data_IF_966711245985
#
_entry.id   IF_966711245985
#
_cell.length_a   1.000
_cell.length_b   1.000
_cell.length_c   1.000
_cell.angle_alpha   90.00
_cell.angle_beta   90.00
_cell.angle_gamma   90.00
#
_symmetry.space_group_name_H-M   'P 1'
#
loop_
_entity.id
_entity.type
_entity.pdbx_description
1 polymer ?
#
# COMPACT_ATOMS: atom_id res chain seq x y z
N UNK A 1 -59.48 65.03 -40.42
CA UNK A 1 -59.59 64.17 -41.15
C UNK A 1 -57.91 63.41 -41.00
N UNK A 2 -57.20 62.92 -39.79
CA UNK A 2 -56.08 62.65 -39.56
C UNK A 2 -56.01 61.09 -40.29
N UNK A 3 -55.26 60.47 -40.82
CA UNK A 3 -54.94 58.80 -41.07
C UNK A 3 -53.83 58.88 -40.12
N UNK A 4 -54.35 57.42 -39.12
CA UNK A 4 -52.66 57.11 -38.66
C UNK A 4 -52.14 55.92 -39.25
N UNK A 5 -51.17 56.32 -40.08
CA UNK A 5 -50.32 54.87 -40.02
C UNK A 5 -50.03 53.84 -39.23
N UNK A 6 -50.65 53.01 -39.53
CA UNK A 6 -50.47 51.80 -38.56
C UNK A 6 -48.94 51.33 -39.05
N UNK A 7 -47.86 51.50 -37.75
CA UNK A 7 -46.50 50.74 -38.47
C UNK A 7 -46.38 49.25 -37.66
N UNK A 8 -46.38 48.50 -38.23
CA UNK A 8 -46.38 46.67 -37.36
C UNK A 8 -44.59 46.89 -37.40
N UNK A 9 -43.91 46.69 -36.15
CA UNK A 9 -42.99 46.90 -35.90
C UNK A 9 -42.46 45.08 -35.59
N UNK A 10 -42.04 44.33 -36.61
CA UNK A 10 -41.63 43.00 -36.36
C UNK A 10 -40.66 42.43 -35.74
N UNK A 11 -40.21 42.30 -34.74
CA UNK A 11 -39.56 42.02 -34.21
C UNK A 11 -38.73 40.40 -34.48
N UNK A 12 -37.97 40.24 -35.03
CA UNK A 12 -36.79 39.02 -35.05
C UNK A 12 -36.55 38.72 -33.80
N UNK A 13 -36.79 37.30 -33.59
CA UNK A 13 -36.16 36.65 -32.20
C UNK A 13 -35.17 35.91 -32.83
N UNK A 14 -34.20 36.36 -33.03
CA UNK A 14 -32.98 35.02 -33.15
C UNK A 14 -32.68 34.08 -32.29
N UNK A 15 -33.06 32.72 -32.19
CA UNK A 15 -32.79 32.06 -31.15
C UNK A 15 -31.76 31.20 -31.83
N UNK A 16 -30.33 31.78 -31.35
CA UNK A 16 -29.03 30.84 -31.38
C UNK A 16 -28.84 29.42 -30.59
N UNK A 17 -28.87 28.37 -31.69
CA UNK A 17 -28.96 27.27 -30.77
C UNK A 17 -28.04 26.92 -30.03
N UNK A 18 -27.77 27.24 -28.48
CA UNK A 18 -26.58 26.87 -27.46
C UNK A 18 -26.23 25.21 -27.95
N UNK A 19 -25.13 24.65 -28.56
CA UNK A 19 -24.70 23.58 -28.57
C UNK A 19 -23.83 23.53 -26.89
N UNK A 20 -24.46 22.94 -26.32
CA UNK A 20 -24.01 22.50 -25.15
C UNK A 20 -23.02 20.74 -25.12
N UNK A 21 -21.71 21.37 -25.72
CA UNK A 21 -20.52 20.13 -25.95
C UNK A 21 -19.91 19.68 -24.80
N UNK A 22 -21.23 18.26 -24.56
CA UNK A 22 -20.74 18.09 -23.41
C UNK A 22 -19.47 17.34 -23.57
N UNK A 23 -18.46 17.67 -23.11
CA UNK A 23 -16.95 17.30 -23.12
C UNK A 23 -17.04 15.96 -21.62
N UNK A 24 -17.34 15.10 -21.86
CA UNK A 24 -17.28 13.69 -20.81
C UNK A 24 -16.25 14.01 -20.53
N UNK A 25 -15.86 14.43 -19.27
CA UNK A 25 -15.11 13.85 -18.48
C UNK A 25 -14.71 12.61 -17.99
N UNK A 26 -13.73 11.78 -19.00
CA UNK A 26 -13.18 10.59 -18.77
C UNK A 26 -12.75 10.59 -17.48
N UNK A 27 -13.37 10.10 -16.00
CA UNK A 27 -12.11 9.62 -14.95
C UNK A 27 -10.95 9.11 -15.51
N UNK A 28 -9.67 9.81 -15.55
CA UNK A 28 -8.48 9.03 -15.30
C UNK A 28 -8.59 7.95 -14.22
N UNK A 29 -8.79 6.78 -14.98
CA UNK A 29 -8.73 5.66 -14.24
C UNK A 29 -7.27 5.02 -13.38
N UNK A 30 -7.69 5.36 -11.92
CA UNK A 30 -6.47 5.53 -11.04
C UNK A 30 -5.83 4.50 -10.88
N UNK A 31 -4.31 4.64 -11.32
CA UNK A 31 -3.55 3.77 -11.64
C UNK A 31 -3.32 2.61 -10.31
N UNK A 32 -2.94 1.47 -10.80
CA UNK A 32 -2.85 0.64 -9.39
C UNK A 32 -1.89 0.77 -8.56
N UNK A 33 -2.09 1.38 -7.49
CA UNK A 33 -0.83 1.21 -6.32
C UNK A 33 -0.28 -0.04 -5.59
N UNK A 34 1.20 0.41 -5.46
CA UNK A 34 2.18 -0.91 -4.95
C UNK A 34 2.43 -0.31 -3.86
N UNK A 35 1.87 -1.61 -2.88
CA UNK A 35 1.74 -1.45 -1.44
C UNK A 35 2.52 -2.45 -0.82
N UNK A 36 3.30 -2.39 0.35
CA UNK A 36 4.28 -2.83 1.27
C UNK A 36 3.91 -2.91 2.16
N UNK A 37 3.84 -3.85 3.12
CA UNK A 37 3.02 -3.48 4.83
C UNK A 37 4.75 -4.52 5.42
N UNK A 38 5.19 -4.11 6.44
CA UNK A 38 6.22 -4.40 7.03
C UNK A 38 5.84 -4.72 8.21
N UNK A 39 5.86 -6.60 8.58
CA UNK A 39 5.98 -7.06 10.50
C UNK A 39 6.78 -7.35 10.76
N UNK A 40 7.05 -7.24 11.76
CA UNK A 40 8.31 -7.77 12.55
C UNK A 40 8.71 -9.46 12.03
N UNK A 41 7.32 -10.28 12.65
CA UNK A 41 7.30 -11.82 12.65
C UNK A 41 6.66 -12.54 11.72
N UNK A 42 6.80 -13.51 11.30
CA UNK A 42 6.09 -14.01 9.92
C UNK A 42 5.11 -14.58 10.59
N UNK A 43 3.61 -13.56 10.66
CA UNK A 43 2.05 -13.71 10.80
C UNK A 43 1.90 -12.10 10.90
N UNK A 44 2.32 -10.76 11.55
CA UNK A 44 2.69 -9.74 11.78
C UNK A 44 1.48 -9.00 10.83
N UNK A 45 2.01 -8.74 9.83
CA UNK A 45 1.97 -8.37 8.43
C UNK A 45 0.28 -8.96 7.74
N UNK A 46 0.27 -10.14 8.13
CA UNK A 46 -1.03 -11.03 7.94
C UNK A 46 -1.80 -10.70 8.81
N UNK A 47 -1.62 -10.74 10.33
CA UNK A 47 -2.88 -10.54 11.38
C UNK A 47 -3.29 -9.11 11.46
N UNK A 48 -2.26 -8.14 10.60
CA UNK A 48 -2.53 -6.96 10.67
C UNK A 48 -3.38 -6.16 9.93
N UNK A 49 -3.03 -6.90 9.00
CA UNK A 49 -3.46 -6.14 7.34
C UNK A 49 -3.81 -7.13 6.27
N UNK A 50 -4.27 -8.64 6.80
CA UNK A 50 -4.49 -9.32 5.99
C UNK A 50 -5.96 -8.95 5.00
N UNK A 51 -6.59 -8.92 5.87
CA UNK A 51 -8.04 -8.59 5.21
C UNK A 51 -8.15 -7.17 4.36
N UNK A 52 -7.27 -6.22 4.91
CA UNK A 52 -6.80 -4.93 3.79
C UNK A 52 -6.04 -5.43 3.04
N UNK A 53 -5.35 -5.85 2.83
CA UNK A 53 -4.17 -6.19 1.90
C UNK A 53 -5.26 -7.03 1.00
N UNK A 54 -5.93 -7.93 1.31
CA UNK A 54 -6.92 -8.66 0.13
C UNK A 54 -7.94 -7.90 -0.53
N UNK A 55 -8.84 -6.74 0.27
CA UNK A 55 -9.35 -5.78 -0.21
C UNK A 55 -8.40 -5.03 -1.74
N UNK A 56 -7.45 -4.81 -1.00
CA UNK A 56 -6.61 -3.97 -2.01
C UNK A 56 -6.13 -4.72 -3.04
N UNK A 57 -6.02 -6.03 -3.05
CA UNK A 57 -5.55 -7.40 -3.95
C UNK A 57 -6.86 -7.39 -5.27
N UNK A 58 -8.38 -6.86 -4.08
CA UNK A 58 -9.48 -7.73 -5.38
C UNK A 58 -9.41 -5.84 -6.24
N UNK A 59 -9.08 -5.10 -5.57
CA UNK A 59 -9.28 -3.77 -6.33
C UNK A 59 -8.71 -3.23 -7.21
N UNK A 60 -7.18 -4.54 -7.77
CA UNK A 60 -6.14 -4.60 -8.54
C UNK A 60 -4.95 -4.13 -7.75
N UNK A 61 -4.63 -3.06 -6.92
CA UNK A 61 -3.45 -2.34 -6.26
C UNK A 61 -2.63 -3.97 -6.14
N UNK A 62 -1.07 -3.70 -6.30
CA UNK A 62 0.04 -5.02 -5.88
C UNK A 62 0.62 -4.75 -4.68
N UNK A 63 0.27 -5.60 -3.60
CA UNK A 63 0.51 -6.01 -1.97
C UNK A 63 1.69 -6.74 -1.83
N UNK A 64 2.51 -6.28 -1.37
CA UNK A 64 3.33 -7.59 -0.48
C UNK A 64 3.55 -6.97 0.80
N UNK A 65 3.29 -8.31 1.56
CA UNK A 65 3.59 -8.41 3.06
C UNK A 65 5.36 -9.02 3.44
N UNK A 66 6.19 -8.31 4.22
CA UNK A 66 7.18 -8.65 4.90
C UNK A 66 7.24 -8.99 6.28
N UNK A 67 7.81 -10.10 6.39
CA UNK A 67 8.38 -10.45 7.65
C UNK A 67 9.79 -9.85 7.64
N UNK A 68 10.22 -9.05 8.87
CA UNK A 68 11.61 -8.60 8.78
C UNK A 68 12.15 -9.89 9.88
N UNK A 69 11.84 -10.46 10.88
CA UNK A 69 13.14 -11.76 11.17
C UNK A 69 12.02 -12.89 10.43
N UNK A 70 12.58 -14.06 10.67
CA UNK A 70 12.44 -15.34 10.19
C UNK A 70 11.59 -16.09 10.86
N UNK A 71 11.25 -15.63 12.38
CA UNK A 71 10.27 -16.35 13.62
C UNK A 71 10.87 -17.70 13.68
N UNK A 72 12.35 -17.97 13.77
CA UNK A 72 12.85 -18.59 14.20
C UNK A 72 12.77 -19.34 16.00
N UNK A 73 12.00 -18.72 16.96
CA UNK A 73 12.41 -18.52 18.23
C UNK A 73 10.93 -18.75 18.93
N UNK A 74 9.87 -18.17 17.95
CA UNK A 74 8.35 -18.11 18.60
C UNK A 74 7.70 -19.03 18.79
N UNK A 75 7.97 -20.42 18.97
CA UNK A 75 6.84 -21.86 18.92
C UNK A 75 7.74 -22.35 20.42
N UNK A 76 6.38 -22.82 20.97
CA UNK A 76 6.96 -23.54 22.33
C UNK A 76 7.55 -25.17 22.01
N UNK A 77 7.20 -25.52 20.94
CA UNK A 77 7.87 -27.06 20.66
C UNK A 77 9.09 -26.82 19.77
N UNK A 78 9.04 -25.58 18.91
CA UNK A 78 10.23 -26.01 17.96
C UNK A 78 11.49 -24.28 17.74
N UNK A 79 12.30 -24.86 17.74
CA UNK A 79 12.96 -23.67 17.10
C UNK A 79 14.29 -23.66 16.18
N UNK A 80 14.94 -22.40 15.91
CA UNK A 80 15.99 -22.43 14.90
C UNK A 80 15.59 -22.50 13.33
N UNK A 81 16.23 -23.37 12.49
CA UNK A 81 16.28 -23.02 11.02
C UNK A 81 14.85 -23.61 10.81
N UNK A 82 14.23 -24.91 11.13
CA UNK A 82 13.25 -25.87 10.87
C UNK A 82 12.26 -25.06 11.08
N UNK A 83 11.70 -24.32 12.33
CA UNK A 83 11.24 -23.31 12.38
C UNK A 83 10.69 -22.34 11.52
N UNK A 84 12.08 -21.77 11.39
CA UNK A 84 12.22 -20.47 9.97
C UNK A 84 11.95 -20.72 8.57
N UNK A 85 11.74 -22.10 8.79
CA UNK A 85 11.59 -22.71 6.94
C UNK A 85 10.12 -22.88 7.41
N UNK A 86 9.48 -23.52 8.37
CA UNK A 86 8.23 -23.48 8.52
C UNK A 86 7.16 -22.44 8.88
N UNK A 87 7.87 -20.98 8.84
CA UNK A 87 6.95 -19.89 9.16
C UNK A 87 6.87 -19.03 7.76
N UNK A 88 8.22 -19.35 6.91
CA UNK A 88 8.35 -19.03 5.81
C UNK A 88 6.99 -19.98 4.89
N UNK A 89 6.94 -20.73 5.31
CA UNK A 89 6.28 -21.69 3.72
C UNK A 89 4.76 -20.73 4.58
N UNK A 90 4.34 -20.90 5.60
CA UNK A 90 2.96 -20.32 6.29
C UNK A 90 2.54 -19.28 5.96
N UNK A 91 3.78 -18.32 5.57
CA UNK A 91 3.57 -16.65 5.37
C UNK A 91 3.35 -16.65 3.44
N UNK A 92 4.24 -17.59 3.06
CA UNK A 92 3.75 -17.89 1.53
C UNK A 92 2.31 -18.27 0.81
N UNK A 93 1.93 -19.41 1.73
CA UNK A 93 1.00 -19.77 2.10
C UNK A 93 -0.13 -19.13 2.16
N UNK A 94 -0.14 -17.87 3.51
CA UNK A 94 -1.10 -17.34 3.48
C UNK A 94 -1.26 -16.07 2.28
N UNK A 95 -0.24 -15.21 1.91
CA UNK A 95 -0.24 -14.65 0.62
C UNK A 95 -0.85 -15.13 -0.58
N UNK A 96 -0.93 -16.06 -0.37
CA UNK A 96 -1.65 -17.17 -2.07
C UNK A 96 -2.71 -17.13 -1.17
N UNK A 97 -3.47 -17.30 -0.35
CA UNK A 97 -4.16 -17.18 0.53
C UNK A 97 -4.88 -15.32 -0.20
N UNK A 98 -3.99 -14.78 0.14
CA UNK A 98 -4.97 -13.47 0.42
C UNK A 98 -4.87 -12.72 -0.92
N UNK A 99 -3.74 -13.33 -1.93
CA UNK A 99 -3.87 -12.64 -3.09
C UNK A 99 -2.40 -11.44 -3.37
N UNK A 100 -1.60 -11.78 -2.50
CA UNK A 100 -0.25 -10.98 -2.18
C UNK A 100 1.02 -11.38 -2.43
N UNK A 101 1.75 -11.11 -2.96
CA UNK A 101 2.81 -11.52 -2.34
C UNK A 101 3.47 -11.33 -0.42
N UNK A 102 4.27 -12.61 -0.65
CA UNK A 102 5.34 -12.58 0.52
C UNK A 102 6.35 -12.73 0.63
N UNK A 103 7.47 -11.95 2.08
CA UNK A 103 8.77 -12.27 1.89
C UNK A 103 8.92 -12.55 2.90
N UNK A 104 9.98 -13.19 3.63
CA UNK A 104 10.14 -13.50 5.07
C UNK A 104 11.66 -12.99 4.91
N UNK A 105 12.73 -12.17 5.52
CA UNK A 105 14.21 -11.73 5.86
C UNK A 105 15.00 -12.41 6.92
N UNK A 106 15.37 -13.14 6.44
CA UNK A 106 16.76 -13.89 7.39
C UNK A 106 17.22 -13.04 8.20
N UNK A 107 16.57 -12.50 9.64
CA UNK A 107 17.17 -11.87 10.55
C UNK A 107 16.55 -12.67 11.84
N UNK A 108 17.36 -13.49 12.62
CA UNK A 108 17.39 -13.93 13.86
C UNK A 108 16.04 -13.26 14.59
N UNK A 109 14.69 -14.16 15.22
CA UNK A 109 13.49 -13.41 15.99
C UNK A 109 14.19 -13.23 17.24
N UNK A 110 13.65 -11.99 17.53
CA UNK A 110 13.97 -10.77 18.90
C UNK A 110 15.29 -10.54 19.03
N UNK A 111 16.10 -10.65 17.59
CA UNK A 111 17.59 -9.95 17.88
C UNK A 111 17.87 -9.02 16.43
N UNK A 112 16.27 -8.44 16.13
CA UNK A 112 16.32 -7.56 15.10
C UNK A 112 16.72 -5.92 15.74
N UNK A 113 17.76 -5.20 15.08
CA UNK A 113 18.50 -4.46 15.86
C UNK A 113 18.61 -3.14 14.43
N UNK A 114 18.03 -1.17 14.95
CA UNK A 114 18.00 -0.43 13.88
C UNK A 114 19.63 0.01 13.37
N UNK A 115 20.04 -1.19 13.14
CA UNK A 115 21.50 -0.79 12.12
C UNK A 115 21.45 -0.59 10.70
N UNK A 116 22.78 0.32 10.06
CA UNK A 116 22.61 0.74 9.37
C UNK A 116 22.47 -0.50 7.75
N UNK A 117 23.25 -1.19 7.79
CA UNK A 117 22.57 -2.82 7.60
C UNK A 117 21.30 -3.53 7.51
N UNK A 118 20.34 -3.40 8.50
CA UNK A 118 19.06 -3.19 8.31
C UNK A 118 18.28 -2.41 7.65
N UNK A 119 18.65 -1.42 8.05
CA UNK A 119 17.74 0.02 7.31
C UNK A 119 18.24 -0.09 5.84
N UNK A 120 19.43 -0.17 5.08
CA UNK A 120 19.82 -0.73 4.08
C UNK A 120 18.22 -1.78 3.37
N UNK A 121 18.56 -2.78 3.88
CA UNK A 121 17.47 -4.00 3.33
C UNK A 121 16.04 -3.16 3.17
N UNK A 122 15.88 -2.47 3.99
CA UNK A 122 14.41 -1.76 4.52
C UNK A 122 14.44 -1.03 3.02
N UNK A 123 15.16 0.10 2.64
CA UNK A 123 14.90 1.10 1.55
C UNK A 123 15.27 0.01 0.45
N UNK A 124 16.39 -0.72 0.49
CA UNK A 124 16.32 -1.67 -0.86
C UNK A 124 14.58 -2.39 -1.05
N UNK A 125 14.31 -2.88 -0.27
CA UNK A 125 12.58 -3.39 -0.39
C UNK A 125 11.92 -2.44 -0.73
N UNK A 126 11.81 -1.44 -0.29
CA UNK A 126 10.98 -0.15 -0.80
C UNK A 126 11.08 0.07 -2.38
N UNK A 127 12.67 0.33 -2.36
CA UNK A 127 12.96 0.27 -3.70
C UNK A 127 12.42 -0.34 -4.94
N UNK A 128 12.70 -1.09 -4.91
CA UNK A 128 12.07 -2.94 -5.60
C UNK A 128 11.26 -2.70 -5.81
N UNK A 129 10.43 -2.90 -4.54
CA UNK A 129 9.26 -2.92 -4.67
C UNK A 129 8.05 -1.69 -5.65
N UNK A 130 8.93 -0.46 -5.27
CA UNK A 130 8.56 0.51 -6.08
C UNK A 130 7.48 0.94 -5.29
N UNK A 131 7.44 1.36 -3.72
CA UNK A 131 6.18 1.82 -3.33
C UNK A 131 5.65 2.50 -2.95
N UNK A 132 4.24 2.80 -3.42
CA UNK A 132 3.45 4.12 -3.17
C UNK A 132 2.84 4.10 -1.62
N UNK A 133 2.86 3.18 -1.35
CA UNK A 133 2.37 3.31 0.26
C UNK A 133 2.93 2.24 1.02
N UNK A 134 3.80 2.73 2.06
CA UNK A 134 4.39 1.81 3.06
C UNK A 134 3.65 1.82 4.58
N UNK A 135 3.30 0.90 4.96
CA UNK A 135 2.72 0.27 6.53
C UNK A 135 3.80 -0.52 7.82
N UNK A 136 3.69 -0.05 8.49
CA UNK A 136 5.05 -0.49 9.42
C UNK A 136 3.85 -0.40 10.95
N UNK A 137 4.87 -1.25 11.78
CA UNK A 137 4.70 -0.73 13.21
C UNK A 137 4.82 0.80 13.62
N UNK A 138 4.36 0.70 14.84
CA UNK A 138 4.61 1.96 15.51
C UNK A 138 5.90 2.00 15.81
N UNK A 139 6.66 3.14 16.86
CA UNK A 139 8.10 2.91 16.72
C UNK A 139 8.02 2.82 18.33
N UNK A 140 6.54 2.53 19.85
CA UNK A 140 6.02 2.40 20.80
C UNK A 140 5.31 1.06 20.74
N UNK A 141 5.47 0.00 21.13
CA UNK A 141 5.18 -1.20 20.90
C UNK A 141 5.77 -2.17 22.34
N UNK A 142 4.68 -3.51 22.70
CA UNK A 142 5.85 -3.78 23.48
C UNK A 142 6.73 -5.06 23.14
N UNK A 143 6.92 -5.58 22.27
CA UNK A 143 7.71 -5.88 21.57
C UNK A 143 8.93 -5.20 21.03
N UNK A 144 10.31 -5.85 21.43
CA UNK A 144 11.39 -4.64 20.88
C UNK A 144 11.73 -5.09 19.49
N UNK A 145 11.11 -5.98 18.93
CA UNK A 145 11.17 -6.41 17.43
C UNK A 145 10.53 -5.04 16.66
N UNK A 146 9.13 -5.34 16.68
CA UNK A 146 8.16 -4.34 16.90
C UNK A 146 8.48 -3.05 16.64
N UNK A 147 9.19 -2.47 17.61
CA UNK A 147 9.38 -1.14 17.72
C UNK A 147 10.74 -0.98 16.96
N UNK A 148 11.98 -1.80 16.53
CA UNK A 148 12.66 -1.42 15.50
C UNK A 148 12.34 -1.57 13.89
N UNK A 149 11.53 -2.58 13.88
CA UNK A 149 10.24 -2.71 12.19
C UNK A 149 9.88 -1.14 12.17
N UNK A 150 9.44 -0.95 13.33
CA UNK A 150 8.94 1.19 12.97
C UNK A 150 9.75 1.79 12.95
N UNK A 151 10.76 2.08 13.57
CA UNK A 151 12.27 3.16 13.53
C UNK A 151 12.69 2.63 12.17
N UNK A 152 13.20 1.49 11.95
CA UNK A 152 13.61 1.11 10.30
C UNK A 152 13.04 1.82 9.38
N UNK A 153 11.62 1.63 8.90
CA UNK A 153 10.72 1.87 8.56
C UNK A 153 10.63 3.42 8.24
N UNK A 154 10.74 4.21 9.46
CA UNK A 154 10.61 5.35 9.81
C UNK A 154 11.77 6.07 9.52
N UNK A 155 12.71 5.89 9.22
CA UNK A 155 14.27 5.94 8.60
C UNK A 155 14.49 5.94 7.39
N UNK A 156 13.88 4.37 7.01
CA UNK A 156 13.77 4.46 5.78
C UNK A 156 13.13 5.26 4.73
N UNK A 157 11.72 6.08 5.00
CA UNK A 157 10.96 6.61 4.66
C UNK A 157 11.46 7.97 4.10
N UNK A 158 12.64 8.40 4.78
CA UNK A 158 13.59 9.09 4.09
C UNK A 158 14.81 9.15 3.16
N UNK A 159 15.04 8.15 3.45
CA UNK A 159 16.34 7.61 2.61
C UNK A 159 16.37 6.88 1.54
N UNK A 160 14.81 6.62 1.26
CA UNK A 160 14.50 6.02 -0.14
C UNK A 160 14.81 7.15 -1.03
N UNK A 161 14.58 8.42 -0.81
CA UNK A 161 14.94 9.62 -1.90
C UNK A 161 16.41 10.08 -2.05
N UNK A 162 16.60 9.39 -1.21
CA UNK A 162 18.34 9.91 -1.40
C UNK A 162 19.40 9.24 -2.11
#
# INVERSE_FOLDING_TARGET
MLKLKNRTCTILVLITPLFFIATSLKAEEAQPLRIICFGAHPDDAEYKNGGTAALWAQQGHKVKLVSVTNGDIGHFEMAGGTLAQRRAAESKAAGNILGVESEVLDIHDGELLPTLENRKKIVKLIREWKADLVISHRPWDYHPDHRYVGILVQDAAFMVTV
#
